data_IF_004400636667
#
_entry.id   IF_004400636667
#
_cell.length_a   1.000
_cell.length_b   1.000
_cell.length_c   1.000
_cell.angle_alpha   90.00
_cell.angle_beta   90.00
_cell.angle_gamma   90.00
#
_symmetry.space_group_name_H-M   'P 1'
#
loop_
_entity.id
_entity.type
_entity.pdbx_description
1 polymer ?
#
# COMPACT_ATOMS: atom_id res chain seq x y z
N UNK A 1 4.43 21.71 1.18
CA UNK A 1 3.64 21.07 1.08
C UNK A 1 4.57 19.41 1.04
N UNK A 2 4.84 18.71 1.86
CA UNK A 2 5.26 17.39 2.26
C UNK A 2 5.04 16.32 1.21
N UNK A 3 5.55 15.52 0.15
CA UNK A 3 5.34 14.13 -0.73
C UNK A 3 5.74 13.27 0.27
N UNK A 4 5.02 12.47 0.83
CA UNK A 4 5.42 11.41 2.03
C UNK A 4 5.45 10.24 1.47
N UNK A 5 5.96 9.20 1.88
CA UNK A 5 6.95 7.96 1.01
C UNK A 5 6.12 7.15 0.77
N UNK A 6 6.04 6.45 -1.12
CA UNK A 6 5.82 5.58 -1.21
C UNK A 6 6.70 4.41 -1.38
N UNK A 7 7.91 4.59 -0.27
CA UNK A 7 8.95 3.59 -0.12
C UNK A 7 8.36 1.97 0.69
N UNK A 8 7.59 2.54 2.15
CA UNK A 8 7.09 1.78 3.00
C UNK A 8 5.60 0.85 2.47
N UNK A 9 4.81 1.36 1.75
CA UNK A 9 3.84 0.91 0.93
C UNK A 9 4.06 0.10 -0.42
N UNK A 10 5.50 0.45 -0.85
CA UNK A 10 5.85 -0.36 -2.18
C UNK A 10 6.95 -1.40 -1.87
N UNK A 11 7.77 -1.27 -0.25
CA UNK A 11 8.19 -2.90 -0.32
C UNK A 11 7.15 -3.73 0.83
N UNK A 12 6.06 -3.13 1.44
CA UNK A 12 4.90 -3.97 1.75
C UNK A 12 4.37 -5.17 0.33
N UNK A 13 3.78 -3.95 -0.76
CA UNK A 13 3.57 -4.75 -2.21
C UNK A 13 4.58 -5.84 -2.07
N UNK A 14 5.95 -5.24 -2.61
CA UNK A 14 6.83 -6.60 -3.10
C UNK A 14 6.65 -7.84 -2.37
N UNK A 15 6.62 -7.54 -0.87
CA UNK A 15 6.67 -8.66 -0.09
C UNK A 15 5.51 -9.35 0.00
N UNK A 16 4.43 -9.14 -0.19
CA UNK A 16 2.89 -9.31 -0.61
C UNK A 16 2.78 -10.00 -1.91
N UNK A 17 3.52 -9.52 -2.69
CA UNK A 17 3.19 -10.23 -4.08
C UNK A 17 4.43 -11.78 -3.94
N UNK A 18 5.67 -11.21 -3.36
CA UNK A 18 6.26 -12.29 -3.26
C UNK A 18 5.98 -13.68 -2.54
N UNK A 19 5.06 -13.19 -1.70
CA UNK A 19 4.39 -14.55 -0.67
C UNK A 19 3.13 -14.95 -1.51
N UNK A 20 2.46 -13.88 -2.26
CA UNK A 20 1.32 -14.61 -2.82
C UNK A 20 1.62 -15.74 -4.19
N UNK A 21 2.77 -15.18 -4.98
CA UNK A 21 3.12 -15.59 -6.21
C UNK A 21 4.21 -16.51 -5.84
N UNK A 22 4.60 -17.21 -4.90
CA UNK A 22 5.42 -18.26 -4.06
C UNK A 22 6.77 -17.77 -4.50
N UNK A 23 7.21 -17.00 -4.91
CA UNK A 23 8.78 -16.01 -5.23
C UNK A 23 8.53 -16.15 -6.83
N UNK A 24 7.60 -16.01 -7.07
CA UNK A 24 8.44 -15.53 -8.77
C UNK A 24 8.52 -14.64 -8.98
N UNK A 25 9.89 -14.91 -9.82
CA UNK A 25 10.86 -14.14 -9.79
C UNK A 25 10.57 -12.86 -11.14
N UNK A 26 9.72 -13.44 -12.39
CA UNK A 26 9.32 -12.70 -13.52
C UNK A 26 8.40 -11.56 -12.63
N UNK A 27 7.46 -11.97 -11.69
CA UNK A 27 6.27 -11.53 -10.91
C UNK A 27 6.67 -9.95 -10.41
N UNK A 28 8.21 -10.65 -9.67
CA UNK A 28 8.36 -9.67 -8.84
C UNK A 28 9.59 -8.35 -9.15
N UNK A 29 10.05 -8.81 -10.58
CA UNK A 29 10.77 -7.61 -11.08
C UNK A 29 9.40 -6.79 -12.19
N UNK A 30 8.54 -7.34 -12.44
CA UNK A 30 7.66 -6.81 -13.39
C UNK A 30 7.00 -5.74 -12.17
N UNK A 31 6.82 -5.98 -11.09
CA UNK A 31 6.01 -5.50 -9.83
C UNK A 31 7.54 -3.99 -9.38
N UNK A 32 8.44 -4.39 -9.02
CA UNK A 32 9.17 -3.65 -9.01
C UNK A 32 9.60 -2.67 -10.03
N UNK A 33 9.95 -2.88 -11.43
CA UNK A 33 9.70 -2.08 -12.43
C UNK A 33 8.72 -0.90 -12.12
N UNK A 34 7.29 -1.08 -12.01
CA UNK A 34 5.98 -0.81 -12.01
C UNK A 34 6.23 0.31 -10.72
N UNK A 35 6.25 -0.34 -9.42
CA UNK A 35 6.98 0.29 -8.36
C UNK A 35 8.19 1.66 -8.94
N UNK A 36 9.41 1.38 -9.60
CA UNK A 36 10.38 2.25 -9.92
C UNK A 36 9.49 3.37 -10.72
N UNK A 37 8.70 2.83 -11.23
CA UNK A 37 7.92 4.08 -12.38
C UNK A 37 7.05 4.97 -11.31
N UNK A 38 6.48 4.77 -10.80
CA UNK A 38 5.30 5.39 -9.76
C UNK A 38 5.90 6.28 -9.06
N UNK A 39 7.02 5.76 -8.59
CA UNK A 39 8.24 6.93 -7.49
C UNK A 39 8.36 7.81 -8.55
N UNK A 40 9.14 7.80 -9.88
CA UNK A 40 9.67 8.30 -10.24
C UNK A 40 8.73 9.70 -10.69
N UNK A 41 7.69 9.08 -11.10
CA UNK A 41 6.34 10.28 -11.75
C UNK A 41 6.08 11.13 -10.63
N UNK A 42 6.14 10.74 -9.35
CA UNK A 42 5.79 11.88 -8.07
C UNK A 42 4.47 12.57 -8.00
N UNK A 43 3.50 12.19 -9.07
CA UNK A 43 2.06 12.71 -9.58
C UNK A 43 0.81 12.02 -8.74
N UNK A 44 1.55 10.49 -8.53
CA UNK A 44 0.45 9.95 -7.39
C UNK A 44 1.16 9.71 -5.95
N UNK A 45 1.98 10.55 -5.83
CA UNK A 45 2.44 10.94 -4.20
C UNK A 45 1.35 11.42 -3.71
N UNK A 46 0.69 10.49 -2.80
CA UNK A 46 -0.19 11.40 -1.92
C UNK A 46 0.13 12.35 -0.96
N UNK A 47 -0.65 14.45 -2.02
CA UNK A 47 -0.57 15.29 -1.09
C UNK A 47 -1.23 14.57 -0.05
N UNK A 48 -1.24 15.19 1.11
CA UNK A 48 -2.36 15.28 2.21
C UNK A 48 -1.83 14.41 3.40
N UNK A 49 -2.48 14.73 4.47
CA UNK A 49 -3.27 15.16 5.79
C UNK A 49 -3.83 13.59 5.93
N UNK A 50 -4.21 12.85 5.49
CA UNK A 50 -4.41 11.43 5.63
C UNK A 50 -3.20 10.39 6.44
N UNK A 51 -2.40 10.53 6.09
CA UNK A 51 -1.08 10.35 6.99
C UNK A 51 -1.05 10.85 8.31
N UNK A 52 -1.34 11.94 7.79
CA UNK A 52 -1.65 13.04 9.62
C UNK A 52 -2.80 12.55 10.22
N UNK A 53 -3.52 12.37 9.32
CA UNK A 53 -5.41 12.11 10.07
C UNK A 53 -4.92 10.59 11.29
N UNK A 54 -5.22 10.58 12.42
CA UNK A 54 -4.56 9.97 13.28
C UNK A 54 -5.63 8.82 13.40
N UNK A 55 -7.24 9.28 13.01
CA UNK A 55 -8.08 8.32 12.83
C UNK A 55 -8.06 7.40 11.50
N UNK A 56 -7.39 7.74 10.20
CA UNK A 56 -7.14 6.79 9.83
C UNK A 56 -5.59 5.62 9.66
N UNK A 57 -4.64 5.72 10.42
CA UNK A 57 -3.48 5.67 11.30
C UNK A 57 -3.98 4.23 12.30
N UNK A 58 -5.58 5.19 13.04
CA UNK A 58 -6.37 3.70 13.85
C UNK A 58 -6.59 2.59 13.13
N UNK A 59 -7.37 3.04 11.97
CA UNK A 59 -8.55 2.14 10.85
C UNK A 59 -7.45 1.02 10.28
N UNK A 60 -6.37 1.84 9.97
CA UNK A 60 -5.46 0.66 9.47
C UNK A 60 -4.88 -0.32 10.25
N UNK A 61 -4.29 0.26 11.52
CA UNK A 61 -3.68 -0.99 12.31
C UNK A 61 -4.87 -1.61 13.11
N UNK A 62 -5.88 -1.08 13.31
CA UNK A 62 -7.19 -1.86 13.66
C UNK A 62 -7.43 -3.09 12.67
N UNK A 63 -7.27 -3.05 11.31
CA UNK A 63 -7.87 -3.97 10.41
C UNK A 63 -6.47 -4.47 10.33
N UNK A 64 -5.22 -4.19 10.09
CA UNK A 64 -4.31 -5.09 10.40
C UNK A 64 -3.74 -5.93 11.33
N UNK A 65 -4.19 -5.82 12.53
CA UNK A 65 -4.62 -6.29 13.88
C UNK A 65 -5.48 -7.56 13.52
N UNK A 66 -6.88 -7.60 12.93
CA UNK A 66 -7.16 -8.08 12.45
C UNK A 66 -6.75 -8.95 11.64
N UNK A 67 -6.74 -8.66 10.78
CA UNK A 67 -6.33 -9.52 9.68
C UNK A 67 -4.97 -10.61 10.39
N UNK A 68 -4.80 -10.01 11.50
CA UNK A 68 -3.45 -11.33 11.92
C UNK A 68 -4.26 -12.31 12.98
N UNK A 69 -5.21 -11.95 13.37
CA UNK A 69 -5.70 -12.61 14.47
C UNK A 69 -7.13 -13.42 13.81
N UNK A 70 -7.89 -12.86 12.69
CA UNK A 70 -9.02 -13.56 12.27
C UNK A 70 -8.55 -14.35 10.70
N UNK A 71 -7.28 -14.23 10.26
CA UNK A 71 -7.26 -14.75 8.53
C UNK A 71 -6.18 -15.23 8.26
N UNK A 72 -6.13 -16.13 7.30
CA UNK A 72 -5.05 -17.47 6.87
C UNK A 72 -4.29 -16.36 6.04
N UNK A 73 -2.57 -16.62 6.17
CA UNK A 73 -1.49 -16.10 5.80
C UNK A 73 -1.67 -15.33 4.32
N UNK A 74 -2.66 -15.91 3.29
CA UNK A 74 -2.77 -15.33 1.96
C UNK A 74 -3.57 -14.17 2.44
N UNK A 75 -4.58 -14.35 3.06
CA UNK A 75 -5.70 -13.23 3.01
C UNK A 75 -5.10 -11.91 3.27
N UNK A 76 -4.04 -12.27 4.43
CA UNK A 76 -3.23 -10.90 5.49
C UNK A 76 -2.16 -10.05 3.67
N UNK A 77 -1.81 -10.87 3.45
CA UNK A 77 -1.39 -10.83 2.16
C UNK A 77 -2.01 -9.62 1.00
N UNK A 78 -2.94 -10.17 0.60
CA UNK A 78 -4.14 -9.52 0.11
C UNK A 78 -4.88 -8.28 0.73
N UNK A 79 -5.12 -8.32 1.74
CA UNK A 79 -5.15 -7.05 2.46
C UNK A 79 -4.22 -6.03 2.48
N UNK A 80 -3.45 -6.22 2.58
CA UNK A 80 -2.08 -5.27 3.10
C UNK A 80 -1.53 -4.52 1.51
N UNK A 81 -1.47 -5.80 0.12
CA UNK A 81 -1.52 -5.38 -1.01
C UNK A 81 -2.98 -4.55 -1.39
N UNK A 82 -3.75 -4.66 -1.63
CA UNK A 82 -4.83 -4.26 -1.54
C UNK A 82 -5.13 -2.64 -1.21
N UNK A 83 -4.64 -2.55 0.58
CA UNK A 83 -4.45 -1.59 1.03
C UNK A 83 -3.45 -0.36 0.31
N UNK A 84 -1.99 -0.80 -0.02
CA UNK A 84 -1.05 -0.31 -0.50
C UNK A 84 -1.43 -0.04 -1.60
N UNK A 85 -1.75 -0.75 -2.74
CA UNK A 85 -1.94 -0.28 -4.21
C UNK A 85 -3.33 0.92 -4.01
N UNK A 86 -3.89 0.38 -3.44
CA UNK A 86 -5.60 2.10 -3.10
C UNK A 86 -4.97 3.11 -2.71
N UNK A 87 -3.77 3.01 -1.88
CA UNK A 87 -3.29 4.30 -1.19
C UNK A 87 -2.14 4.63 -2.87
N UNK A 88 -1.66 4.16 -3.78
CA UNK A 88 -0.62 4.43 -4.59
C UNK A 88 -1.55 5.08 -6.05
N UNK A 89 -2.63 4.07 -6.25
CA UNK A 89 -3.72 4.48 -7.41
C UNK A 89 -4.39 5.32 -7.46
N UNK A 90 -4.83 5.42 -6.45
CA UNK A 90 -6.36 6.04 -6.06
C UNK A 90 -6.32 7.12 -4.45
N UNK A 91 -5.09 7.58 -4.23
CA UNK A 91 -5.23 8.49 -3.15
C UNK A 91 -6.05 9.50 -2.94
N UNK A 92 -6.17 10.10 -4.09
CA UNK A 92 -7.81 11.62 -4.30
C UNK A 92 -8.70 10.70 -4.29
N UNK A 93 -9.44 9.64 -4.48
CA UNK A 93 -10.33 9.33 -4.55
C UNK A 93 -11.28 8.20 -3.83
N UNK A 94 -10.27 7.23 -3.46
CA UNK A 94 -10.60 6.96 -2.43
C UNK A 94 -9.93 7.23 -0.66
N UNK A 95 -9.22 7.91 -0.51
CA UNK A 95 -8.76 8.35 0.83
C UNK A 95 -9.00 10.19 0.69
N UNK A 96 -9.15 10.60 -0.22
CA UNK A 96 -9.63 12.25 -0.06
C UNK A 96 -10.95 12.51 0.52
N UNK A 97 -10.76 13.07 1.89
CA UNK A 97 -11.84 13.19 2.68
C UNK A 97 -12.16 14.87 2.07
N UNK A 98 -12.64 15.34 1.04
CA UNK A 98 -13.16 16.70 1.02
C UNK A 98 -14.53 16.82 2.20
N UNK A 99 -13.68 17.16 3.17
CA UNK A 99 -14.65 18.21 4.04
C UNK A 99 -14.48 19.30 3.52
#
# INVERSE_FOLDING_TARGET
MYRGLPCIYSSAILACVSLLSGGNIVVLRITAVAMILFMISQSFYPHDRVLESQAWKKVVYAGGVAMVFCSSFPSACVYYLLWSMSYILFPASLWSCKV
#
